data_IF_053987693501
#
_entry.id   IF_053987693501
#
_cell.length_a   1.000
_cell.length_b   1.000
_cell.length_c   1.000
_cell.angle_alpha   90.00
_cell.angle_beta   90.00
_cell.angle_gamma   90.00
#
_symmetry.space_group_name_H-M   'P 1'
#
loop_
_entity.id
_entity.type
_entity.pdbx_description
1 polymer ?
#
# COMPACT_ATOMS: atom_id res chain seq x y z
N UNK A 1 11.81 -0.57 8.25
CA UNK A 1 10.50 -0.49 8.87
C UNK A 1 11.11 -0.07 9.94
N UNK A 2 11.77 -0.93 11.41
CA UNK A 2 11.71 -0.24 12.81
C UNK A 2 12.55 0.71 12.57
N UNK A 3 13.05 1.17 12.05
CA UNK A 3 13.89 2.48 11.97
C UNK A 3 13.14 3.62 11.27
N UNK A 4 12.70 3.55 10.39
CA UNK A 4 11.17 4.39 9.96
C UNK A 4 10.30 4.72 10.51
N UNK A 5 9.62 3.71 11.03
CA UNK A 5 8.42 3.93 11.42
C UNK A 5 8.25 3.58 13.20
N UNK A 6 9.41 3.45 14.17
CA UNK A 6 9.40 2.65 15.29
C UNK A 6 8.39 1.53 15.46
N UNK A 7 8.44 0.88 17.17
CA UNK A 7 8.02 -0.37 17.02
C UNK A 7 6.87 -0.87 17.34
N UNK A 8 5.97 0.59 17.71
CA UNK A 8 4.41 0.60 18.05
C UNK A 8 4.04 0.00 16.91
N UNK A 9 4.08 1.34 15.54
CA UNK A 9 3.40 1.48 14.43
C UNK A 9 3.83 0.18 13.39
N UNK A 10 5.39 -0.33 13.50
CA UNK A 10 5.94 -1.20 12.31
C UNK A 10 5.18 -2.65 13.06
N UNK A 11 4.26 -2.80 14.24
CA UNK A 11 3.74 -3.69 14.88
C UNK A 11 2.02 -4.02 14.62
N UNK A 12 1.39 -2.75 13.94
CA UNK A 12 0.38 -2.41 13.53
C UNK A 12 -0.21 -3.11 12.58
N UNK A 13 -0.76 -4.34 12.83
CA UNK A 13 -1.10 -5.13 11.63
C UNK A 13 -1.98 -4.79 10.83
N UNK A 14 -3.13 -3.80 11.34
CA UNK A 14 -4.76 -3.23 10.71
C UNK A 14 -3.63 -2.27 9.30
N UNK A 15 -3.21 -1.34 10.05
CA UNK A 15 -2.48 -0.37 9.30
C UNK A 15 -1.59 -0.94 8.38
N UNK A 16 -0.80 -1.71 8.91
CA UNK A 16 0.49 -2.30 7.98
C UNK A 16 -0.52 -3.07 6.35
N UNK A 17 -1.59 -3.78 6.89
CA UNK A 17 -2.74 -4.47 5.97
C UNK A 17 -2.97 -3.07 4.84
N UNK A 18 -3.77 -2.11 5.49
CA UNK A 18 -4.27 -1.12 4.43
C UNK A 18 -3.05 -0.59 3.58
N UNK A 19 -2.04 -0.22 4.39
CA UNK A 19 -0.64 0.76 3.23
C UNK A 19 -0.36 -0.30 2.36
N UNK A 20 0.18 -1.81 2.73
CA UNK A 20 0.02 -2.86 2.06
C UNK A 20 -0.84 -3.24 0.76
N UNK A 21 -2.10 -3.15 1.23
CA UNK A 21 -3.50 -2.57 -0.04
C UNK A 21 -3.21 -1.41 -0.92
N UNK A 22 -2.96 -0.65 -0.51
CA UNK A 22 -2.82 0.95 -1.22
C UNK A 22 -1.56 0.94 -2.39
N UNK A 23 -0.07 0.55 -1.87
CA UNK A 23 0.73 0.26 -2.22
C UNK A 23 0.66 -0.58 -3.46
N UNK A 24 0.10 -1.68 -3.66
CA UNK A 24 -0.66 -2.61 -4.45
C UNK A 24 -1.42 -1.76 -5.55
N UNK A 25 -2.09 -1.55 -4.92
CA UNK A 25 -3.46 -0.33 -5.45
C UNK A 25 -2.81 0.15 -6.68
N UNK A 26 -1.95 1.21 -6.04
CA UNK A 26 -0.91 2.03 -6.84
C UNK A 26 0.17 1.65 -7.66
N UNK A 27 0.38 0.60 -7.70
CA UNK A 27 1.29 -0.29 -8.79
C UNK A 27 0.70 -0.49 -9.64
N UNK A 28 -0.65 -1.51 -9.19
CA UNK A 28 -1.70 -2.07 -10.53
C UNK A 28 -2.44 -0.60 -11.32
N UNK A 29 -2.50 0.84 -10.58
CA UNK A 29 -3.11 1.62 -11.38
C UNK A 29 -1.42 2.56 -11.84
N UNK A 30 -0.46 2.38 -11.87
CA UNK A 30 0.63 2.80 -12.78
C UNK A 30 0.43 1.87 -14.03
N UNK A 31 0.30 0.84 -13.74
CA UNK A 31 0.69 -0.09 -14.54
C UNK A 31 -0.87 -0.46 -15.87
N UNK A 32 -1.67 0.59 -15.67
CA UNK A 32 -2.94 0.67 -16.52
C UNK A 32 -4.18 0.10 -16.03
N UNK A 33 -4.17 -0.15 -15.02
CA UNK A 33 -5.60 -1.36 -14.62
C UNK A 33 -6.47 0.23 -14.01
N UNK A 34 -7.88 0.39 -14.54
CA UNK A 34 -8.46 0.98 -14.18
C UNK A 34 -9.41 0.89 -13.00
N UNK A 35 -9.87 1.67 -12.37
CA UNK A 35 -10.51 1.68 -11.08
C UNK A 35 -12.02 0.53 -10.60
N UNK A 36 -12.67 0.32 -12.34
CA UNK A 36 -13.61 -0.31 -12.59
C UNK A 36 -12.92 -1.57 -12.82
N UNK A 37 -11.53 -1.93 -13.25
CA UNK A 37 -11.49 -3.54 -12.79
C UNK A 37 -10.61 -3.92 -11.63
N UNK A 38 -10.03 -2.91 -10.83
CA UNK A 38 -9.84 -3.06 -9.42
C UNK A 38 -11.20 -3.47 -8.53
N UNK A 39 -12.33 -2.51 -8.18
CA UNK A 39 -12.99 -2.91 -8.01
C UNK A 39 -14.02 -4.40 -8.01
N UNK A 40 -13.80 -4.56 -9.65
CA UNK A 40 -14.41 -5.80 -9.25
C UNK A 40 -13.43 -7.32 -9.03
N UNK A 41 -12.07 -6.90 -9.39
CA UNK A 41 -11.42 -7.99 -8.19
C UNK A 41 -11.33 -8.15 -6.91
N UNK A 42 -11.95 -6.69 -6.49
CA UNK A 42 -11.99 -6.84 -5.02
C UNK A 42 -13.08 -7.41 -4.76
N UNK A 43 -14.69 -7.51 -5.30
CA UNK A 43 -15.70 -8.01 -5.49
C UNK A 43 -15.25 -9.27 -5.23
N UNK A 44 -14.82 -9.97 -6.26
CA UNK A 44 -14.63 -11.63 -6.41
C UNK A 44 -13.56 -12.06 -5.49
N UNK A 45 -12.73 -11.29 -5.29
CA UNK A 45 -11.58 -11.72 -3.92
C UNK A 45 -12.82 -12.02 -2.81
N UNK A 46 -13.13 -11.39 -2.23
CA UNK A 46 -13.89 -10.91 -1.03
C UNK A 46 -15.45 -11.68 -0.96
N UNK A 47 -15.80 -12.51 -2.16
CA UNK A 47 -16.46 -12.80 -2.58
C UNK A 47 -16.63 -14.36 -2.07
N UNK A 48 -14.98 -15.21 -1.89
CA UNK A 48 -14.92 -16.49 -1.61
C UNK A 48 -14.07 -16.35 0.07
N UNK A 49 -14.95 -17.35 0.67
CA UNK A 49 -13.38 -18.30 1.68
C UNK A 49 -12.59 -17.38 1.84
N UNK A 50 -12.03 -16.84 3.22
CA UNK A 50 -10.84 -16.68 3.85
C UNK A 50 -9.85 -17.68 3.08
N UNK A 51 -8.15 -17.64 2.92
CA UNK A 51 -7.20 -17.89 2.08
C UNK A 51 -6.50 -18.38 3.71
N UNK A 52 -5.25 -19.42 3.92
CA UNK A 52 -4.46 -19.35 4.90
C UNK A 52 -3.06 -18.15 4.35
N UNK A 53 -2.91 -17.09 5.42
CA UNK A 53 -2.49 -16.02 5.49
C UNK A 53 -0.74 -16.03 5.13
N UNK A 54 -0.47 -17.35 5.27
CA UNK A 54 1.42 -17.94 4.70
C UNK A 54 1.36 -18.28 3.46
N UNK A 55 0.09 -19.17 2.61
CA UNK A 55 -0.27 -19.26 0.92
C UNK A 55 -0.57 -18.08 0.74
N UNK A 56 -1.21 -17.09 0.90
CA UNK A 56 -1.50 -15.66 0.46
C UNK A 56 -0.14 -14.81 -0.24
N UNK A 57 0.66 -14.59 1.10
CA UNK A 57 1.87 -14.05 1.31
C UNK A 57 2.60 -14.62 -0.02
N UNK A 58 2.58 -15.52 0.06
CA UNK A 58 3.47 -16.63 -1.26
C UNK A 58 3.05 -16.45 -2.53
N UNK A 59 1.43 -15.92 -2.48
CA UNK A 59 0.84 -15.48 -3.82
C UNK A 59 1.51 -14.50 -4.55
N UNK A 60 1.37 -13.19 -3.11
CA UNK A 60 1.82 -12.06 -3.26
C UNK A 60 2.99 -11.64 -4.25
N UNK A 61 3.41 -12.63 -3.12
CA UNK A 61 5.09 -12.45 -3.73
C UNK A 61 5.44 -12.81 -4.86
N UNK A 62 4.81 -13.99 -5.60
CA UNK A 62 5.01 -14.34 -6.97
C UNK A 62 3.92 -13.71 -7.86
N UNK A 63 3.19 -13.09 -7.71
CA UNK A 63 2.24 -12.60 -8.71
C UNK A 63 3.24 -11.08 -8.69
N UNK A 64 3.50 -10.06 -8.03
CA UNK A 64 4.34 -8.84 -8.05
C UNK A 64 5.89 -9.10 -8.42
N UNK A 65 6.36 -10.39 -8.54
CA UNK A 65 7.56 -10.80 -9.23
C UNK A 65 7.14 -11.23 -11.28
N UNK A 66 6.33 -11.93 -11.08
CA UNK A 66 5.59 -11.84 -12.50
C UNK A 66 5.04 -10.60 -13.33
N UNK A 67 4.65 -9.77 -12.13
CA UNK A 67 4.53 -8.42 -12.92
C UNK A 67 5.15 -7.47 -13.12
N UNK A 68 6.60 -7.47 -12.39
CA UNK A 68 7.68 -6.97 -12.85
C UNK A 68 7.89 -7.57 -14.18
N UNK A 69 8.12 -8.87 -14.17
CA UNK A 69 8.91 -9.38 -15.61
C UNK A 69 7.85 -8.90 -16.70
N UNK A 70 6.43 -9.21 -16.49
CA UNK A 70 5.84 -8.78 -17.67
C UNK A 70 5.75 -7.10 -17.75
N UNK A 71 6.27 -5.97 -16.90
CA UNK A 71 6.68 -4.97 -17.15
C UNK A 71 7.73 -4.28 -17.51
N UNK A 72 8.50 -5.52 -17.69
CA UNK A 72 10.11 -5.17 -17.87
C UNK A 72 11.21 -4.34 -16.70
N UNK A 73 10.31 -4.87 -15.64
CA UNK A 73 11.27 -4.09 -14.81
C UNK A 73 12.05 -5.23 -13.97
N UNK A 74 13.06 -4.37 -12.94
CA UNK A 74 13.58 -5.67 -12.28
C UNK A 74 12.96 -5.08 -10.64
N UNK A 75 12.83 -6.13 -9.81
CA UNK A 75 11.69 -5.86 -8.91
C UNK A 75 13.04 -5.60 -7.72
N UNK A 76 13.90 -6.41 -7.50
CA UNK A 76 15.14 -6.13 -6.40
C UNK A 76 15.80 -3.94 -6.67
N UNK A 77 15.89 -3.85 -7.60
CA UNK A 77 16.34 -2.61 -8.12
C UNK A 77 15.34 -1.48 -7.34
N UNK A 78 13.62 -1.87 -8.00
CA UNK A 78 13.31 -1.08 -7.40
C UNK A 78 12.31 -0.83 -5.86
N UNK A 79 12.43 -2.34 -5.25
CA UNK A 79 12.76 -2.01 -3.98
C UNK A 79 13.85 -1.53 -2.99
N UNK A 80 15.24 -1.78 -3.73
CA UNK A 80 16.83 -0.83 -2.96
C UNK A 80 16.05 0.65 -3.53
N UNK A 81 15.85 0.91 -4.54
CA UNK A 81 15.77 2.09 -4.90
C UNK A 81 15.03 3.15 -3.52
N UNK A 82 13.86 2.32 -3.60
CA UNK A 82 12.79 2.77 -2.46
C UNK A 82 13.17 2.45 -1.35
N UNK A 83 13.63 1.90 -0.80
CA UNK A 83 14.40 1.61 0.69
C UNK A 83 15.52 3.02 1.10
N UNK A 84 16.31 3.03 -0.14
CA UNK A 84 17.29 4.07 -0.03
C UNK A 84 16.34 5.58 -0.26
N UNK A 85 15.39 5.93 -0.53
CA UNK A 85 14.79 7.07 -0.65
C UNK A 85 14.58 7.08 0.99
N UNK A 86 13.88 5.51 1.39
CA UNK A 86 12.62 5.79 2.61
C UNK A 86 13.40 6.34 4.18
N UNK A 87 14.93 5.57 4.03
CA UNK A 87 16.10 5.30 4.82
C UNK A 87 15.91 7.08 5.17
N UNK A 88 16.43 7.55 4.44
CA UNK A 88 17.13 9.14 4.65
C UNK A 88 16.31 9.86 5.51
N UNK A 89 16.94 10.52 6.65
CA UNK A 89 16.83 11.21 7.83
C UNK A 89 15.47 11.54 7.67
N UNK A 90 15.53 13.16 6.70
CA UNK A 90 14.64 14.02 6.34
C UNK A 90 12.84 13.68 6.01
N UNK A 91 13.22 12.43 5.51
CA UNK A 91 12.45 11.81 4.91
C UNK A 91 10.83 10.81 5.75
N UNK A 92 12.44 9.95 6.88
CA UNK A 92 11.79 9.18 8.27
C UNK A 92 11.38 10.54 8.58
N UNK A 93 11.53 11.52 9.60
CA UNK A 93 10.98 12.69 10.07
C UNK A 93 9.84 13.13 9.71
N UNK A 94 9.38 13.29 8.25
CA UNK A 94 8.06 13.66 7.34
C UNK A 94 7.53 12.12 7.74
N UNK A 95 7.83 11.11 7.41
CA UNK A 95 6.65 10.14 7.59
C UNK A 95 6.53 9.81 9.14
N UNK A 96 7.11 9.68 9.94
CA UNK A 96 6.73 10.03 11.27
C UNK A 96 6.21 11.02 11.91
N UNK A 97 6.19 12.68 11.36
CA UNK A 97 5.47 13.30 11.44
C UNK A 97 4.05 13.31 10.92
N UNK A 98 4.08 12.61 9.51
CA UNK A 98 2.22 12.27 8.61
C UNK A 98 1.69 11.18 9.88
N UNK A 99 2.27 10.52 10.23
CA UNK A 99 1.71 9.03 10.82
C UNK A 99 1.39 9.98 12.77
N UNK A 100 1.73 10.85 13.06
CA UNK A 100 1.48 11.17 14.69
C UNK A 100 0.39 11.76 14.19
N UNK A 101 0.29 13.06 13.46
CA UNK A 101 -1.37 13.06 12.76
C UNK A 101 -2.39 12.42 12.24
N UNK A 102 -2.04 10.74 11.89
CA UNK A 102 -2.91 10.38 11.44
C UNK A 102 -4.58 10.44 12.38
N UNK A 103 -5.87 10.32 12.23
CA UNK A 103 -6.89 9.83 12.99
C UNK A 103 -7.14 8.92 13.54
N UNK A 104 -7.39 7.93 14.48
CA UNK A 104 -7.15 6.99 14.94
C UNK A 104 -8.53 6.24 14.91
N UNK A 105 -8.92 6.65 13.74
CA UNK A 105 -10.61 5.50 13.56
C UNK A 105 -10.61 5.79 12.11
N UNK A 106 -9.36 5.41 11.06
CA UNK A 106 -10.09 5.40 9.37
C UNK A 106 -8.74 5.10 8.92
N UNK A 107 -9.43 3.86 7.76
CA UNK A 107 -8.12 3.80 7.04
C UNK A 107 -7.98 4.47 5.87
N UNK A 108 -8.53 5.75 5.73
CA UNK A 108 -8.83 6.86 4.99
C UNK A 108 -8.20 8.21 6.01
N UNK A 109 -7.68 9.09 4.45
CA UNK A 109 -7.50 10.79 4.97
C UNK A 109 -8.75 10.98 4.96
N UNK A 110 -9.08 12.07 5.99
CA UNK A 110 -9.88 12.77 6.37
C UNK A 110 -10.21 13.60 4.61
N UNK A 111 -11.05 13.73 3.67
CA UNK A 111 -10.98 14.69 2.00
C UNK A 111 -11.80 15.57 2.83
N UNK A 112 -11.32 16.82 2.76
CA UNK A 112 -12.18 17.56 3.25
C UNK A 112 -13.14 17.72 2.42
N UNK A 113 -14.34 17.94 2.87
CA UNK A 113 -15.37 17.61 2.43
C UNK A 113 -15.47 18.44 0.84
N UNK A 114 -15.92 18.09 -0.27
CA UNK A 114 -16.11 18.99 -1.62
C UNK A 114 -16.76 19.89 -1.49
N UNK A 115 -16.07 21.57 -1.44
CA UNK A 115 -17.22 22.35 -1.92
C UNK A 115 -17.92 21.91 -3.02
N UNK A 116 -19.46 21.39 -2.41
CA UNK A 116 -20.51 21.92 -3.47
C UNK A 116 -20.88 23.11 -3.96
N UNK A 117 -21.22 23.04 -5.25
CA UNK A 117 -20.54 24.22 -5.98
C UNK A 117 -22.06 25.04 -6.06
N UNK A 118 -21.84 26.62 -6.00
CA UNK A 118 -23.28 27.24 -5.99
C UNK A 118 -24.03 26.85 -7.10
N UNK A 119 -25.59 26.61 -7.41
CA UNK A 119 -26.01 26.79 -8.30
C UNK A 119 -27.07 27.84 -7.87
#
# INVERSE_FOLDING_TARGET
MLQCFGAEIATDGIERNHRFFEEATEAVQANGMTRSEAHQLVDYTFGRPDGELHQEIGGVMVTLAALCLASGLDMHAAGETELARISVPETVAKIRAKQAAKPKHSPLPEFPAAVQGQS
#
